data_IF_655503094618
#
_entry.id   IF_655503094618
#
_cell.length_a   1.000
_cell.length_b   1.000
_cell.length_c   1.000
_cell.angle_alpha   90.00
_cell.angle_beta   90.00
_cell.angle_gamma   90.00
#
_symmetry.space_group_name_H-M   'P 1'
#
loop_
_entity.id
_entity.type
_entity.pdbx_description
1 polymer ?
#
# COMPACT_ATOMS: atom_id res chain seq x y z
N UNK A 1 -4.81 -7.03 20.11
CA UNK A 1 -4.14 -7.43 18.91
C UNK A 1 -4.80 -6.93 17.35
N UNK A 2 -3.87 -6.92 16.60
CA UNK A 2 -4.26 -6.65 14.80
C UNK A 2 -4.59 -7.75 14.17
N UNK A 3 -5.04 -7.76 13.31
CA UNK A 3 -4.99 -9.07 12.26
C UNK A 3 -5.60 -8.95 10.86
N UNK A 4 -5.21 -9.54 9.98
CA UNK A 4 -5.43 -9.67 8.32
C UNK A 4 -4.82 -10.62 7.93
N UNK A 5 -5.42 -10.55 6.62
CA UNK A 5 -5.20 -11.23 5.33
C UNK A 5 -5.19 -10.79 4.12
N UNK A 6 -3.93 -11.09 3.93
CA UNK A 6 -3.44 -10.68 1.91
C UNK A 6 -2.89 -9.20 2.30
N UNK A 7 -3.48 -8.30 1.36
CA UNK A 7 -3.34 -6.79 1.86
C UNK A 7 -3.71 -6.28 3.47
N UNK A 8 -4.58 -7.22 3.56
CA UNK A 8 -4.63 -6.88 5.46
C UNK A 8 -3.32 -6.98 6.00
N UNK A 9 -3.04 -8.45 5.77
CA UNK A 9 -1.76 -8.63 6.60
C UNK A 9 -0.59 -7.31 6.40
N UNK A 10 -0.99 -7.43 5.03
CA UNK A 10 0.37 -6.48 4.31
C UNK A 10 0.47 -5.03 5.93
N UNK A 11 -1.09 -4.27 5.64
CA UNK A 11 -1.40 -3.39 6.44
C UNK A 11 -1.26 -3.72 8.02
N UNK A 12 -1.53 -4.73 8.35
CA UNK A 12 -1.22 -5.33 10.09
C UNK A 12 0.32 -5.19 10.10
N UNK A 13 1.25 -5.32 8.90
CA UNK A 13 3.01 -5.41 9.61
C UNK A 13 3.42 -4.17 9.38
N UNK A 14 2.70 -3.42 8.43
CA UNK A 14 3.05 -2.14 8.51
C UNK A 14 2.44 -1.01 9.26
N UNK A 15 1.60 -1.30 10.37
CA UNK A 15 1.25 -0.75 11.22
C UNK A 15 2.33 -0.82 12.46
N UNK A 16 3.08 -1.92 12.38
CA UNK A 16 3.60 -2.47 13.35
C UNK A 16 5.16 -1.92 12.92
N UNK A 17 5.32 -1.59 11.84
CA UNK A 17 6.71 -0.51 11.29
C UNK A 17 6.53 0.95 11.31
N UNK A 18 5.31 1.21 11.53
CA UNK A 18 5.35 2.92 11.27
C UNK A 18 5.23 3.37 12.70
N UNK A 19 5.97 4.32 13.41
CA UNK A 19 5.94 5.39 14.42
C UNK A 19 5.05 5.56 14.84
N UNK A 20 3.83 6.02 13.90
CA UNK A 20 2.32 6.13 14.55
C UNK A 20 1.81 5.68 15.20
N UNK A 21 2.11 4.15 14.73
CA UNK A 21 1.09 3.16 15.22
C UNK A 21 1.66 1.96 16.06
N UNK A 22 2.51 1.95 15.87
CA UNK A 22 3.42 1.23 16.73
C UNK A 22 2.98 0.50 17.95
N UNK A 23 2.84 1.43 18.79
CA UNK A 23 2.47 1.48 20.36
C UNK A 23 0.96 1.38 20.49
N UNK A 24 -0.03 1.42 19.48
CA UNK A 24 -1.32 1.05 19.45
C UNK A 24 -1.79 -0.31 19.93
N UNK A 25 -0.98 -1.21 19.37
CA UNK A 25 -1.27 -2.79 19.90
C UNK A 25 -0.15 -3.36 20.66
N UNK A 26 -0.51 -4.36 21.01
CA UNK A 26 0.32 -5.21 21.50
C UNK A 26 0.66 -6.62 21.14
N UNK A 27 -0.17 -7.49 20.27
CA UNK A 27 0.01 -8.71 19.62
C UNK A 27 -0.28 -8.37 17.93
N UNK A 28 0.11 -9.07 16.66
CA UNK A 28 -0.12 -9.33 15.45
C UNK A 28 -0.12 -10.30 14.92
N UNK A 29 -0.97 -10.47 13.81
CA UNK A 29 -1.41 -11.78 13.25
C UNK A 29 -1.62 -11.29 11.82
N UNK A 30 -0.39 -10.97 11.08
CA UNK A 30 -0.46 -11.01 9.43
C UNK A 30 -0.98 -12.60 8.62
N UNK A 31 -1.47 -12.67 8.27
CA UNK A 31 -1.97 -13.98 7.48
C UNK A 31 -1.65 -14.00 5.69
N UNK A 32 -0.85 -14.72 4.93
CA UNK A 32 -0.95 -14.84 3.91
C UNK A 32 -0.38 -13.32 3.20
N UNK A 33 0.37 -12.99 4.21
CA UNK A 33 1.02 -11.11 3.33
C UNK A 33 1.63 -10.41 4.68
N UNK A 34 2.52 -9.31 4.33
CA UNK A 34 3.10 -8.64 5.00
C UNK A 34 3.94 -7.60 4.39
N UNK A 35 4.58 -6.73 5.03
CA UNK A 35 5.46 -5.46 4.73
C UNK A 35 5.93 -5.83 3.25
N UNK A 36 6.82 -6.36 3.27
CA UNK A 36 7.86 -6.81 2.29
C UNK A 36 7.46 -7.66 1.51
N UNK A 37 5.96 -8.03 1.33
CA UNK A 37 5.75 -8.86 -0.68
C UNK A 37 6.15 -7.91 -1.31
N UNK A 38 6.14 -8.29 -2.36
CA UNK A 38 6.77 -7.54 -3.93
C UNK A 38 5.16 -6.40 -3.71
N UNK A 39 4.18 -7.24 -4.14
CA UNK A 39 3.00 -6.36 -4.33
C UNK A 39 2.36 -5.42 -3.09
N UNK A 40 3.20 -5.54 -1.85
CA UNK A 40 2.38 -4.51 -0.46
C UNK A 40 2.44 -3.39 -0.62
N UNK A 41 3.87 -2.29 -1.41
CA UNK A 41 3.67 -0.91 -1.81
C UNK A 41 4.86 -0.79 -2.66
N UNK A 42 4.98 0.14 -3.23
CA UNK A 42 5.79 0.50 -4.51
C UNK A 42 6.56 2.09 -4.55
N UNK A 43 7.42 2.15 -4.96
CA UNK A 43 8.34 4.07 -5.25
C UNK A 43 7.54 4.59 -6.54
N UNK A 44 7.17 3.25 -7.37
CA UNK A 44 6.67 3.92 -8.49
C UNK A 44 4.99 4.66 -8.50
N UNK A 45 4.31 4.72 -7.09
CA UNK A 45 3.05 5.24 -7.40
C UNK A 45 3.00 6.85 -7.78
N UNK A 46 3.86 7.36 -7.38
CA UNK A 46 3.73 8.70 -8.15
C UNK A 46 3.31 8.82 -9.73
N UNK A 47 4.35 7.89 -10.61
CA UNK A 47 3.62 7.96 -11.89
C UNK A 47 2.49 7.46 -12.21
N UNK A 48 1.88 6.27 -11.16
CA UNK A 48 1.12 5.55 -11.32
C UNK A 48 -0.17 6.10 -11.33
N UNK A 49 -0.14 7.29 -9.86
CA UNK A 49 -0.99 8.20 -9.71
C UNK A 49 -1.41 9.08 -10.96
N UNK A 50 0.00 9.96 -11.87
CA UNK A 50 -0.73 10.78 -12.90
C UNK A 50 -0.99 10.13 -14.00
N UNK A 51 -0.75 8.74 -13.92
CA UNK A 51 -1.23 7.57 -15.26
C UNK A 51 -3.35 7.69 -15.05
N UNK A 52 -3.17 7.61 -13.67
CA UNK A 52 -4.49 7.58 -13.24
C UNK A 52 -5.41 8.58 -13.56
N UNK A 53 -4.99 10.11 -12.98
CA UNK A 53 -5.66 11.06 -13.48
C UNK A 53 -5.30 11.29 -14.56
N UNK A 54 -4.55 11.36 -15.66
CA UNK A 54 -5.01 11.57 -17.19
C UNK A 54 -5.93 10.67 -17.54
N UNK A 55 -6.02 8.84 -17.20
CA UNK A 55 -7.66 8.50 -17.22
C UNK A 55 -8.88 9.17 -16.67
N UNK A 56 -8.79 9.69 -15.82
CA UNK A 56 -9.94 10.54 -15.41
C UNK A 56 -9.91 12.01 -16.23
N UNK A 57 -9.14 12.13 -16.63
CA UNK A 57 -9.67 13.34 -18.11
C UNK A 57 -8.81 14.40 -17.07
N UNK A 58 -8.24 14.90 -16.42
CA UNK A 58 -7.32 15.66 -15.26
C UNK A 58 -6.04 15.11 -15.94
N UNK A 59 -5.86 16.37 -16.70
CA UNK A 59 -4.09 16.41 -17.56
C UNK A 59 -3.50 17.75 -18.03
N UNK A 60 -4.22 18.53 -17.69
CA UNK A 60 -3.16 20.02 -17.95
C UNK A 60 -3.61 20.27 -15.86
N UNK A 61 -2.58 20.13 -15.57
CA UNK A 61 -1.77 20.44 -14.32
C UNK A 61 -0.63 21.13 -14.21
N UNK A 62 -0.57 21.99 -13.32
CA UNK A 62 1.12 22.79 -13.14
C UNK A 62 2.44 21.88 -12.27
N UNK A 63 1.26 21.66 -11.23
CA UNK A 63 2.24 20.36 -10.45
C UNK A 63 1.24 19.66 -9.37
N UNK A 64 1.50 18.84 -8.13
CA UNK A 64 0.67 17.49 -7.51
C UNK A 64 -0.31 18.37 -6.96
N UNK A 65 -0.05 19.30 -6.36
CA UNK A 65 -1.60 19.98 -5.19
C UNK A 65 -2.08 20.52 -6.15
N UNK A 66 -2.07 21.40 -7.36
CA UNK A 66 -3.09 21.45 -8.71
C UNK A 66 -3.97 19.83 -9.33
N UNK A 67 -3.00 19.18 -9.20
CA UNK A 67 -3.57 17.63 -9.81
C UNK A 67 -4.83 17.50 -8.68
N UNK A 68 -4.12 17.19 -7.46
CA UNK A 68 -4.70 16.95 -6.24
C UNK A 68 -6.47 17.52 -6.66
N UNK A 69 -6.27 19.36 -6.68
CA UNK A 69 -7.31 19.87 -6.30
C UNK A 69 -8.06 19.53 -7.56
N UNK A 70 -8.00 19.46 -8.56
CA UNK A 70 -8.42 18.87 -9.50
C UNK A 70 -9.09 17.45 -9.29
N UNK A 71 -8.73 16.49 -9.09
CA UNK A 71 -8.74 15.13 -8.57
C UNK A 71 -9.69 15.18 -7.43
N UNK A 72 -9.80 15.75 -6.89
CA UNK A 72 -11.16 16.26 -5.77
C UNK A 72 -12.14 16.64 -6.27
N UNK A 73 -12.68 17.60 -7.43
CA UNK A 73 -13.53 17.58 -8.02
C UNK A 73 -14.23 16.48 -9.24
N UNK A 74 -13.73 15.26 -9.32
CA UNK A 74 -14.02 14.29 -9.69
C UNK A 74 -14.96 13.67 -8.84
N UNK A 75 -16.23 12.80 -9.50
CA UNK A 75 -16.87 11.77 -8.88
C UNK A 75 -16.31 10.70 -8.35
N UNK A 76 -16.53 9.90 -6.95
CA UNK A 76 -15.47 9.54 -6.03
C UNK A 76 -16.02 7.61 -6.70
N UNK A 77 -16.75 7.44 -7.42
CA UNK A 77 -17.07 5.77 -8.30
C UNK A 77 -16.36 6.60 -9.26
N UNK A 78 -15.62 7.12 -10.06
CA UNK A 78 -14.68 7.28 -10.85
C UNK A 78 -13.31 7.04 -10.60
N UNK A 79 -12.61 6.24 -9.56
CA UNK A 79 -11.70 5.81 -8.47
C UNK A 79 -12.11 4.62 -8.19
N UNK A 80 -13.09 3.71 -9.02
CA UNK A 80 -13.03 2.39 -8.69
C UNK A 80 -11.90 1.72 -9.79
N UNK A 81 -10.90 0.90 -8.50
CA UNK A 81 -10.02 -0.39 -9.16
C UNK A 81 -10.77 -1.70 -9.27
N UNK A 82 -10.20 -2.07 -10.39
CA UNK A 82 -10.79 -3.54 -10.90
C UNK A 82 -9.43 -4.04 -10.48
N UNK A 83 -10.02 -5.32 -10.23
CA UNK A 83 -9.25 -6.51 -9.75
C UNK A 83 -9.82 -7.94 -11.13
N UNK A 84 -8.68 -7.98 -11.81
CA UNK A 84 -7.06 -7.67 -12.35
C UNK A 84 -7.41 -6.80 -12.66
N UNK A 85 -5.24 -5.58 -12.18
CA UNK A 85 -5.27 -4.91 -13.13
C UNK A 85 -4.85 -4.68 -14.23
N UNK A 86 -5.33 -4.45 -15.83
CA UNK A 86 -4.46 -4.31 -16.73
C UNK A 86 -3.65 -3.13 -17.42
N UNK A 87 -4.15 -2.16 -16.77
CA UNK A 87 -3.55 -0.40 -16.87
C UNK A 87 -2.73 -0.08 -16.23
N UNK A 88 -1.41 -0.10 -15.72
CA UNK A 88 -0.43 -0.33 -14.55
C UNK A 88 0.61 0.36 -15.29
N UNK A 89 1.59 0.44 -14.28
CA UNK A 89 3.23 0.88 -14.59
C UNK A 89 3.54 -0.35 -14.76
N UNK A 90 4.50 -1.04 -15.52
CA UNK A 90 4.95 -2.44 -15.68
C UNK A 90 5.99 -3.44 -14.62
N UNK A 91 6.06 -2.10 -13.41
CA UNK A 91 6.92 -2.55 -12.25
C UNK A 91 5.78 -2.64 -11.00
N UNK A 92 4.65 -2.57 -11.06
CA UNK A 92 3.44 -1.99 -9.93
C UNK A 92 2.53 -3.80 -10.06
N UNK A 93 2.42 -4.02 -9.11
CA UNK A 93 1.37 -5.39 -8.68
C UNK A 93 0.34 -4.92 -9.13
N UNK A 94 -0.50 -3.47 -8.31
CA UNK A 94 -1.41 -3.38 -8.03
C UNK A 94 -1.54 -1.94 -8.30
N UNK A 95 -2.60 -1.39 -9.04
CA UNK A 95 -2.89 0.25 -9.16
C UNK A 95 -2.69 1.32 -8.19
N UNK A 96 -2.75 0.94 -7.05
CA UNK A 96 -2.98 1.51 -5.55
C UNK A 96 -2.27 0.34 -4.51
N UNK A 97 -1.28 0.70 -4.49
CA UNK A 97 -0.52 0.21 -3.17
C UNK A 97 -0.27 1.48 -1.90
N UNK A 98 0.28 1.05 -0.80
CA UNK A 98 1.23 1.89 0.00
C UNK A 98 2.23 2.27 -0.61
N UNK A 99 2.80 3.90 -0.40
CA UNK A 99 3.82 4.26 -0.64
C UNK A 99 4.81 5.05 0.68
N UNK A 100 6.29 4.67 0.45
CA UNK A 100 6.99 5.34 1.62
C UNK A 100 7.01 6.62 1.27
N UNK A 101 6.22 7.58 2.18
CA UNK A 101 5.86 8.51 2.51
C UNK A 101 6.82 9.84 2.83
N UNK A 102 7.63 9.63 3.71
CA UNK A 102 8.74 9.67 4.60
C UNK A 102 8.05 10.87 5.84
N UNK A 103 6.68 10.24 6.48
CA UNK A 103 6.03 10.60 7.35
C UNK A 103 5.40 9.54 7.86
N UNK A 104 4.04 8.80 7.23
CA UNK A 104 3.85 7.63 7.98
C UNK A 104 5.08 6.30 8.01
N UNK A 105 6.00 5.88 7.18
CA UNK A 105 6.67 5.54 6.92
C UNK A 105 8.50 6.22 6.53
N UNK A 106 8.60 7.21 7.65
CA UNK A 106 9.94 8.01 7.45
C UNK A 106 11.45 6.96 6.96
N UNK A 107 11.19 6.28 6.84
CA UNK A 107 12.66 5.18 6.13
C UNK A 107 11.65 4.11 5.59
N UNK A 108 12.97 3.07 4.43
CA UNK A 108 12.10 2.28 4.07
C UNK A 108 12.03 0.90 4.42
N UNK A 109 11.00 0.64 4.96
CA UNK A 109 10.28 -0.82 5.62
C UNK A 109 11.53 -1.69 5.69
N UNK A 110 12.67 -1.87 5.25
CA UNK A 110 13.80 -2.63 5.61
C UNK A 110 14.30 -1.96 7.17
N UNK A 111 14.71 -0.79 6.55
CA UNK A 111 15.22 -0.07 7.97
C UNK A 111 14.27 0.17 9.14
N UNK A 112 13.03 0.29 8.74
CA UNK A 112 12.04 0.51 9.96
C UNK A 112 11.57 -1.05 10.49
N UNK A 113 11.95 -2.35 10.19
CA UNK A 113 11.84 -3.25 10.54
C UNK A 113 13.17 -3.79 11.34
N UNK A 114 14.52 -3.16 11.16
CA UNK A 114 15.11 -3.46 11.67
C UNK A 114 15.24 -2.77 13.04
N UNK A 115 14.64 -1.49 13.25
CA UNK A 115 14.17 -0.71 14.34
C UNK A 115 12.93 -1.07 15.25
N UNK A 116 11.91 -1.62 14.84
CA UNK A 116 11.04 -1.72 15.15
C UNK A 116 11.04 -2.85 16.43
N UNK A 117 10.49 -2.93 17.69
CA UNK A 117 10.50 -3.54 18.79
C UNK A 117 9.45 -4.58 18.52
N UNK A 118 9.96 -5.76 18.83
CA UNK A 118 9.47 -7.05 18.37
C UNK A 118 8.61 -7.22 19.59
N UNK A 119 7.33 -8.00 19.03
CA UNK A 119 5.98 -8.15 19.42
C UNK A 119 5.67 -9.45 19.41
N UNK A 120 4.69 -10.38 19.93
CA UNK A 120 4.08 -11.38 19.44
C UNK A 120 3.40 -11.42 18.68
N UNK A 121 4.30 -12.40 17.44
CA UNK A 121 3.33 -12.39 16.56
C UNK A 121 2.95 -14.17 15.78
N UNK A 122 2.00 -13.86 15.40
CA UNK A 122 1.71 -15.39 14.24
C UNK A 122 0.92 -15.29 13.30
N UNK A 123 1.84 -15.68 12.36
CA UNK A 123 1.92 -15.85 10.86
C UNK A 123 1.96 -16.87 10.20
N UNK A 124 1.38 -17.24 8.90
CA UNK A 124 1.46 -18.50 7.87
C UNK A 124 0.78 -17.98 6.65
N UNK A 125 1.38 -18.91 5.91
CA UNK A 125 0.50 -19.13 4.64
C UNK A 125 -0.28 -20.62 4.20
N UNK A 126 -1.29 -20.15 3.50
CA UNK A 126 -1.93 -21.95 3.06
C UNK A 126 -1.01 -22.49 2.08
N UNK A 127 -1.00 -23.80 2.29
CA UNK A 127 -0.32 -24.70 1.09
C UNK A 127 0.08 -24.27 -0.27
N UNK A 128 -1.03 -23.60 -0.53
CA UNK A 128 -1.08 -23.57 -2.46
C UNK A 128 -1.78 -21.88 -2.26
N UNK A 129 -0.90 -21.07 -1.71
CA UNK A 129 -1.23 -19.51 -1.90
C UNK A 129 -1.19 -19.45 -3.30
N UNK A 130 -0.44 -19.67 -4.73
CA UNK A 130 -0.59 -19.45 -6.10
C UNK A 130 -1.67 -19.71 -6.85
N UNK A 131 -2.66 -20.89 -6.49
CA UNK A 131 -3.58 -21.67 -7.15
C UNK A 131 -4.97 -19.91 -7.02
N UNK A 132 -4.93 -18.88 -6.43
CA UNK A 132 -6.01 -18.21 -6.60
C UNK A 132 -5.48 -16.84 -8.21
N UNK A 133 -4.28 -16.89 -8.96
CA UNK A 133 -3.77 -16.18 -9.90
C UNK A 133 -3.95 -17.09 -11.39
#
# INVERSE_FOLDING_TARGET
TVLGQSAGAASVDMLHLSPHSTNLFHKMIPMAGNALCRWSSNKNMPQQCVKRANRLGVTDFKNSEDMLEQLRKVPADKFDVKFPIRDKEPDVDFETVPLVDGDFFPASLEVLRKQAKPKPLMTGVTKEEGLML
#
